data_IF_066521629855
#
_entry.id   IF_066521629855
#
_cell.length_a   1.000
_cell.length_b   1.000
_cell.length_c   1.000
_cell.angle_alpha   90.00
_cell.angle_beta   90.00
_cell.angle_gamma   90.00
#
_symmetry.space_group_name_H-M   'P 1'
#
loop_
_entity.id
_entity.type
_entity.pdbx_description
1 polymer ?
#
# COMPACT_ATOMS: atom_id res chain seq x y z
N UNK A 1 -15.94 -1.21 -21.80
CA UNK A 1 -15.71 -2.36 -21.97
C UNK A 1 -15.46 -2.67 -20.45
N UNK A 2 -16.07 -4.01 -19.82
CA UNK A 2 -15.54 -4.17 -18.87
C UNK A 2 -14.74 -5.42 -18.67
N UNK A 3 -13.32 -5.65 -18.59
CA UNK A 3 -12.51 -6.73 -18.97
C UNK A 3 -13.00 -7.72 -18.18
N UNK A 4 -12.53 -8.70 -18.75
CA UNK A 4 -12.63 -10.03 -18.95
C UNK A 4 -11.52 -10.99 -18.21
N UNK A 5 -12.05 -10.87 -16.97
CA UNK A 5 -11.48 -11.82 -16.22
C UNK A 5 -10.99 -12.69 -16.04
N UNK A 6 -10.07 -13.77 -15.48
CA UNK A 6 -10.21 -15.35 -15.61
C UNK A 6 -9.63 -15.72 -14.34
N UNK A 7 -9.96 -16.93 -13.83
CA UNK A 7 -9.14 -17.39 -12.40
C UNK A 7 -7.42 -17.55 -12.96
N UNK A 8 -6.80 -17.18 -11.88
CA UNK A 8 -5.15 -16.68 -12.01
C UNK A 8 -5.01 -15.78 -12.01
N UNK A 9 -5.57 -14.82 -13.17
CA UNK A 9 -5.23 -13.19 -13.27
C UNK A 9 -4.76 -12.64 -12.26
N UNK A 10 -3.76 -11.79 -12.52
CA UNK A 10 -3.70 -10.91 -11.52
C UNK A 10 -4.06 -9.16 -11.59
N UNK A 11 -5.02 -8.85 -9.97
CA UNK A 11 -5.74 -7.52 -10.52
C UNK A 11 -5.24 -6.51 -9.49
N UNK A 12 -4.96 -5.42 -9.25
CA UNK A 12 -5.22 -4.08 -8.56
C UNK A 12 -6.82 -3.91 -8.07
N UNK A 13 -6.64 -3.75 -6.64
CA UNK A 13 -7.93 -3.11 -5.70
C UNK A 13 -8.30 -1.65 -5.79
N UNK A 14 -9.19 -0.89 -5.89
CA UNK A 14 -9.01 0.28 -5.45
C UNK A 14 -8.73 0.44 -3.52
N UNK A 15 -8.27 1.60 -3.41
CA UNK A 15 -7.82 1.82 -2.41
C UNK A 15 -9.07 2.14 -1.50
N UNK A 16 -9.95 2.34 -1.80
CA UNK A 16 -11.69 2.96 -1.13
C UNK A 16 -12.07 1.71 -0.61
N UNK A 17 -11.73 0.50 -0.95
CA UNK A 17 -11.66 -1.26 -0.33
C UNK A 17 -10.90 -1.17 0.79
N UNK A 18 -9.68 -0.50 0.96
CA UNK A 18 -9.51 -0.60 2.31
C UNK A 18 -9.08 0.77 3.22
N UNK A 19 -9.15 0.44 4.25
CA UNK A 19 -9.36 1.40 5.23
C UNK A 19 -8.16 1.31 6.45
N UNK A 20 -7.11 0.40 6.12
CA UNK A 20 -5.87 0.36 7.14
C UNK A 20 -4.68 -0.18 6.69
N UNK A 21 -4.64 1.03 5.11
CA UNK A 21 -3.23 1.36 4.31
C UNK A 21 -2.73 2.18 5.63
N UNK A 22 -1.19 1.96 5.04
CA UNK A 22 -0.27 2.37 5.74
C UNK A 22 0.02 4.00 5.01
N UNK A 23 0.47 5.07 5.57
CA UNK A 23 1.07 6.27 5.33
C UNK A 23 -0.08 7.34 4.99
N UNK A 24 0.18 8.83 4.85
CA UNK A 24 -0.19 9.93 4.28
C UNK A 24 -1.53 9.81 3.11
N UNK A 25 -2.25 10.15 2.94
CA UNK A 25 -3.55 9.93 1.96
C UNK A 25 -2.94 10.04 0.71
N UNK A 26 -2.57 11.53 0.74
CA UNK A 26 -1.88 11.86 -0.36
C UNK A 26 -1.05 11.44 -1.10
N UNK A 27 0.08 10.47 -0.46
CA UNK A 27 1.08 10.03 -1.30
C UNK A 27 0.69 8.36 -1.16
N UNK A 28 -0.46 8.41 -1.51
CA UNK A 28 -1.04 6.84 -1.39
C UNK A 28 -1.08 6.27 -2.98
N UNK A 29 -0.73 5.40 -3.69
CA UNK A 29 -1.63 4.56 -4.97
C UNK A 29 -3.19 4.42 -4.80
N UNK A 30 -3.52 4.77 -5.68
CA UNK A 30 -5.05 4.62 -6.12
C UNK A 30 -5.79 3.43 -5.50
N UNK A 31 -4.58 2.62 -6.09
CA UNK A 31 -5.23 1.18 -6.22
C UNK A 31 -4.32 -0.21 -5.12
N UNK A 32 -4.17 -0.98 -4.82
CA UNK A 32 -3.31 -1.69 -4.12
C UNK A 32 -3.01 -3.26 -4.30
N UNK A 33 -2.26 -4.07 -4.02
CA UNK A 33 -2.10 -5.37 -5.38
C UNK A 33 -0.73 -4.95 -5.88
N UNK A 34 -0.41 -6.51 -6.83
CA UNK A 34 -1.14 -7.26 -7.37
C UNK A 34 -2.09 -8.52 -6.38
N UNK A 35 -3.07 -8.69 -6.62
CA UNK A 35 -3.56 -10.10 -6.12
C UNK A 35 -4.58 -10.74 -7.27
N UNK A 36 -4.08 -12.13 -7.23
CA UNK A 36 -4.55 -13.44 -7.65
C UNK A 36 -5.79 -13.64 -7.64
N UNK A 37 -6.46 -13.82 -8.85
CA UNK A 37 -7.79 -13.84 -8.71
C UNK A 37 -8.19 -15.79 -8.32
N UNK A 38 -8.72 -15.98 -7.45
CA UNK A 38 -9.20 -17.15 -6.70
C UNK A 38 -10.61 -17.75 -7.61
N UNK A 39 -11.41 -17.08 -7.80
CA UNK A 39 -12.77 -17.51 -8.32
C UNK A 39 -13.48 -16.62 -8.71
N UNK A 40 -13.73 -16.36 -9.54
CA UNK A 40 -15.31 -15.62 -10.55
C UNK A 40 -16.82 -15.86 -9.60
N UNK A 41 -17.39 -14.14 -9.24
CA UNK A 41 -18.41 -14.47 -8.22
C UNK A 41 -19.72 -14.51 -9.20
N UNK A 42 -20.11 -15.02 -9.98
CA UNK A 42 -20.66 -14.37 -11.11
C UNK A 42 -19.90 -13.39 -12.38
N UNK A 43 -20.87 -12.49 -12.53
CA UNK A 43 -20.06 -11.00 -13.45
C UNK A 43 -19.98 -9.64 -13.17
N UNK A 44 -20.35 -9.75 -11.64
CA UNK A 44 -20.37 -8.94 -10.54
C UNK A 44 -19.04 -8.46 -9.67
N UNK A 45 -18.33 -9.70 -9.47
CA UNK A 45 -17.66 -9.73 -8.45
C UNK A 45 -15.98 -10.53 -8.32
N UNK A 46 -15.11 -10.75 -7.97
CA UNK A 46 -13.91 -11.08 -8.30
C UNK A 46 -13.55 -11.39 -6.62
N UNK A 47 -13.17 -12.98 -6.80
CA UNK A 47 -12.44 -13.30 -4.54
C UNK A 47 -11.34 -13.52 -4.68
N UNK A 48 -10.55 -12.62 -4.84
CA UNK A 48 -8.92 -12.59 -4.83
C UNK A 48 -7.58 -13.02 -3.72
N UNK A 49 -6.81 -13.43 -3.46
CA UNK A 49 -6.10 -13.77 -2.67
C UNK A 49 -5.39 -12.70 -1.52
N UNK A 50 -5.58 -12.38 -0.86
CA UNK A 50 -5.35 -11.40 0.04
C UNK A 50 -4.05 -11.73 0.86
N UNK A 51 -3.06 -11.11 1.11
CA UNK A 51 -1.81 -11.01 1.72
C UNK A 51 -2.05 -11.43 2.74
N UNK A 52 -1.08 -11.29 4.03
CA UNK A 52 -1.62 -11.46 5.40
C UNK A 52 -1.56 -9.85 5.65
N UNK A 53 -1.32 -8.80 5.55
CA UNK A 53 -1.63 -7.57 5.42
C UNK A 53 -2.95 -7.19 5.68
N UNK A 54 -3.76 -7.24 4.28
CA UNK A 54 -4.75 -7.41 4.17
C UNK A 54 -6.29 -8.20 4.55
N UNK A 55 -5.60 -9.59 5.23
CA UNK A 55 -6.49 -10.48 5.74
C UNK A 55 -7.65 -10.53 6.65
N UNK A 56 -7.75 -9.02 6.95
CA UNK A 56 -9.12 -8.57 8.05
C UNK A 56 -9.86 -8.05 6.78
N UNK A 57 -9.71 -7.94 5.62
CA UNK A 57 -10.16 -7.30 4.70
C UNK A 57 -11.01 -8.44 3.88
N UNK A 58 -12.34 -8.65 3.44
CA UNK A 58 -13.45 -8.97 2.40
C UNK A 58 -12.55 -9.15 1.30
N UNK A 59 -12.57 -10.87 0.61
CA UNK A 59 -11.60 -11.85 -0.37
C UNK A 59 -12.27 -11.02 -1.74
N UNK A 60 -13.81 -11.02 -1.43
CA UNK A 60 -14.46 -10.68 -2.50
C UNK A 60 -14.81 -9.39 -3.21
N UNK A 61 -14.44 -8.75 -4.03
CA UNK A 61 -14.59 -6.89 -4.24
C UNK A 61 -15.59 -6.83 -5.87
N UNK A 62 -16.28 -6.19 -6.23
CA UNK A 62 -17.04 -5.74 -7.38
C UNK A 62 -15.96 -5.07 -8.68
N UNK A 63 -16.02 -5.44 -9.54
CA UNK A 63 -15.67 -5.74 -10.72
C UNK A 63 -15.34 -4.31 -11.21
N UNK A 64 -16.33 -3.23 -10.72
CA UNK A 64 -15.78 -2.16 -11.10
C UNK A 64 -14.90 -0.76 -10.35
N UNK A 65 -14.67 -1.77 -8.87
CA UNK A 65 -13.00 -1.18 -8.27
C UNK A 65 -12.00 -2.08 -8.46
N UNK A 66 -12.00 -2.89 -9.19
CA UNK A 66 -10.31 -3.84 -9.57
C UNK A 66 -10.36 -3.39 -11.00
N UNK A 67 -8.81 -3.52 -10.96
CA UNK A 67 -7.80 -3.63 -12.80
C UNK A 67 -7.03 -4.02 -13.18
N UNK A 68 -7.04 -5.05 -14.07
CA UNK A 68 -5.74 -6.08 -14.37
C UNK A 68 -4.77 -5.45 -14.08
N UNK A 69 -3.78 -6.24 -14.11
CA UNK A 69 -2.60 -5.98 -13.36
C UNK A 69 -1.76 -6.73 -14.73
N UNK A 70 -1.09 -5.50 -15.31
CA UNK A 70 0.06 -5.82 -16.27
C UNK A 70 1.49 -5.42 -16.10
N UNK A 71 1.97 -6.88 -15.49
CA UNK A 71 3.44 -7.20 -15.54
C UNK A 71 4.59 -6.52 -16.37
N UNK A 72 5.20 -5.63 -16.17
CA UNK A 72 6.40 -5.19 -16.73
C UNK A 72 7.35 -5.89 -17.78
N UNK A 73 7.00 -6.05 -18.87
CA UNK A 73 7.88 -6.51 -19.55
C UNK A 73 8.89 -6.09 -20.04
N UNK A 74 10.20 -6.38 -20.16
CA UNK A 74 11.30 -5.96 -20.16
C UNK A 74 11.80 -6.13 -21.78
N UNK A 75 11.24 -6.95 -22.42
CA UNK A 75 11.59 -6.95 -23.51
C UNK A 75 10.96 -5.71 -24.60
N UNK A 76 9.32 -5.39 -24.12
CA UNK A 76 8.90 -4.59 -24.76
C UNK A 76 9.03 -2.93 -24.54
N UNK A 77 9.75 -3.02 -23.85
CA UNK A 77 10.32 -1.39 -22.99
C UNK A 77 11.83 -1.12 -22.56
N UNK A 78 12.73 -1.86 -23.61
CA UNK A 78 14.14 -1.55 -23.17
C UNK A 78 14.55 -0.31 -22.23
N UNK A 79 14.02 0.53 -22.91
CA UNK A 79 14.38 2.21 -22.35
C UNK A 79 14.21 2.32 -20.81
N UNK A 80 13.70 1.10 -20.23
CA UNK A 80 12.67 1.78 -18.70
C UNK A 80 14.19 1.39 -17.79
N UNK A 81 14.52 2.35 -17.35
CA UNK A 81 15.34 2.22 -16.13
C UNK A 81 14.30 1.52 -14.97
N UNK A 82 14.89 0.46 -14.34
CA UNK A 82 14.61 0.23 -12.92
C UNK A 82 14.93 0.88 -11.64
N UNK A 83 13.99 1.03 -11.01
CA UNK A 83 14.32 1.98 -9.92
C UNK A 83 15.22 1.04 -8.80
N UNK A 84 16.33 1.90 -8.62
CA UNK A 84 17.08 0.62 -7.59
C UNK A 84 16.18 0.46 -6.26
N UNK A 85 16.11 -0.93 -6.04
CA UNK A 85 15.40 -1.54 -4.84
C UNK A 85 16.11 -0.62 -3.69
N UNK A 86 15.31 0.15 -2.74
CA UNK A 86 16.19 0.76 -1.98
C UNK A 86 17.07 -0.40 -0.59
N UNK A 87 18.47 -0.38 0.01
CA UNK A 87 18.92 -1.28 0.30
C UNK A 87 18.05 -1.55 1.42
N UNK A 88 18.26 -3.13 1.76
CA UNK A 88 17.71 -3.62 2.61
C UNK A 88 17.88 -3.25 4.07
N UNK A 89 17.00 -2.58 5.03
CA UNK A 89 17.75 -1.99 5.89
C UNK A 89 18.00 -2.79 6.88
N UNK A 90 19.73 -2.80 7.05
CA UNK A 90 20.30 -2.84 8.46
C UNK A 90 19.63 -3.01 9.05
N UNK A 91 19.76 -4.15 10.28
CA UNK A 91 18.74 -4.08 11.32
C UNK A 91 19.49 -3.25 12.68
N UNK A 92 19.04 -2.27 12.71
CA UNK A 92 19.54 -1.06 13.42
C UNK A 92 19.49 -2.21 14.90
N UNK A 93 20.36 -2.71 15.56
CA UNK A 93 20.45 -2.95 16.88
C UNK A 93 20.44 -2.18 17.57
N UNK A 94 19.26 -2.41 18.71
CA UNK A 94 18.94 -1.48 19.53
C UNK A 94 19.81 -0.85 20.74
N UNK A 95 21.10 -0.33 20.44
CA UNK A 95 22.02 0.29 21.27
C UNK A 95 21.71 1.19 21.26
N UNK A 96 20.87 1.93 22.42
CA UNK A 96 21.01 3.01 22.99
C UNK A 96 21.98 3.97 23.22
N UNK A 97 22.72 4.82 22.07
CA UNK A 97 23.91 5.63 21.64
C UNK A 97 23.80 6.80 22.63
N UNK A 98 24.73 7.28 23.35
CA UNK A 98 24.99 8.16 24.05
C UNK A 98 24.00 9.39 23.89
N UNK A 99 23.16 10.07 24.16
CA UNK A 99 22.14 11.10 23.44
C UNK A 99 23.09 12.01 24.21
N UNK A 100 23.54 12.65 22.85
CA UNK A 100 24.65 14.35 23.07
C UNK A 100 23.65 15.36 24.05
N UNK A 101 22.07 15.45 23.45
CA UNK A 101 21.66 16.94 24.09
C UNK A 101 19.88 16.47 24.18
N UNK A 102 19.60 17.00 24.86
CA UNK A 102 18.19 16.86 24.85
C UNK A 102 17.38 18.15 24.75
N UNK A 103 17.20 18.97 23.77
CA UNK A 103 16.57 19.81 23.31
C UNK A 103 14.85 19.99 24.03
N UNK A 104 14.60 21.03 25.04
CA UNK A 104 13.51 21.06 25.54
C UNK A 104 12.99 22.19 24.43
N UNK A 105 11.86 21.44 23.66
CA UNK A 105 10.84 22.72 23.16
C UNK A 105 9.34 22.20 23.90
N UNK A 106 8.44 23.14 23.84
CA UNK A 106 8.57 24.59 23.45
C UNK A 106 7.21 25.09 24.58
N UNK A 107 7.23 26.10 24.48
CA UNK A 107 6.21 26.87 25.74
C UNK A 107 4.76 26.59 25.77
N UNK A 108 4.34 25.52 27.22
CA UNK A 108 3.25 25.47 27.74
C UNK A 108 2.47 26.78 27.79
N UNK A 109 1.16 26.52 27.07
CA UNK A 109 0.05 27.22 27.41
C UNK A 109 -0.97 26.58 28.52
N UNK A 110 -0.96 27.40 29.92
CA UNK A 110 -1.47 27.50 30.69
C UNK A 110 -2.50 28.64 31.06
N UNK A 111 -3.54 28.25 30.86
CA UNK A 111 -4.78 29.21 30.89
C UNK A 111 -4.85 30.45 30.04
N UNK A 112 -4.52 30.25 28.50
CA UNK A 112 -4.32 30.97 27.90
C UNK A 112 -3.46 32.50 27.94
N UNK A 113 -2.85 32.63 28.88
CA UNK A 113 -1.70 33.33 28.65
C UNK A 113 0.20 32.82 28.73
N UNK A 114 0.94 32.89 27.60
CA UNK A 114 2.25 32.54 27.53
C UNK A 114 3.14 33.88 28.42
N UNK A 115 3.64 32.84 29.29
CA UNK A 115 4.57 34.06 30.53
C UNK A 115 6.28 33.07 29.44
N UNK A 116 6.85 34.31 29.57
CA UNK A 116 8.08 34.17 29.10
C UNK A 116 9.33 33.18 30.34
#
# INVERSE_FOLDING_TARGET
MEPDFREGDQLLVSKLNFNNLKGPEKMRDSFVGPFTIIKLIGKNAVEVKLTQEFSRKHPVFPVGFVKPYFQTEENKFPSRKKNPTPPETAEVGDSPGPVKKIIKATKIRLNGKDKR
#
